data_IF_068342200429
#
_entry.id   IF_068342200429
#
_cell.length_a   1.000
_cell.length_b   1.000
_cell.length_c   1.000
_cell.angle_alpha   90.00
_cell.angle_beta   90.00
_cell.angle_gamma   90.00
#
_symmetry.space_group_name_H-M   'P 1'
#
loop_
_entity.id
_entity.type
_entity.pdbx_description
1 polymer ?
#
# COMPACT_ATOMS: atom_id res chain seq x y z
N UNK A 1 23.81 -21.56 -28.59
CA UNK A 1 24.15 -20.30 -29.26
C UNK A 1 22.58 -20.08 -29.65
N UNK A 2 21.67 -19.76 -28.26
CA UNK A 2 21.27 -18.17 -28.71
C UNK A 2 19.74 -18.30 -28.71
N UNK A 3 19.20 -17.57 -28.00
CA UNK A 3 18.60 -16.60 -26.85
C UNK A 3 17.87 -16.54 -25.52
N UNK A 4 18.45 -16.60 -24.48
CA UNK A 4 17.35 -16.21 -23.39
C UNK A 4 16.69 -15.16 -23.71
N UNK A 5 15.60 -14.74 -23.64
CA UNK A 5 14.92 -13.84 -23.92
C UNK A 5 14.69 -13.16 -22.88
N UNK A 6 15.55 -12.24 -22.28
CA UNK A 6 15.18 -11.89 -20.82
C UNK A 6 14.38 -10.37 -20.84
N UNK A 7 13.01 -10.97 -21.32
CA UNK A 7 12.29 -9.11 -21.16
C UNK A 7 11.45 -8.65 -19.95
N UNK A 8 12.73 -8.08 -18.90
CA UNK A 8 11.96 -7.84 -17.97
C UNK A 8 10.77 -6.96 -17.83
N UNK A 9 9.99 -6.84 -18.36
CA UNK A 9 9.10 -6.00 -18.95
C UNK A 9 7.69 -6.30 -19.11
N UNK A 10 6.89 -7.30 -18.61
CA UNK A 10 5.63 -7.72 -19.71
C UNK A 10 4.86 -7.90 -18.64
N UNK A 11 4.24 -7.59 -17.90
CA UNK A 11 2.85 -7.90 -17.39
C UNK A 11 1.93 -7.25 -17.38
N UNK A 12 1.62 -6.01 -18.00
CA UNK A 12 0.99 -5.20 -18.25
C UNK A 12 -0.75 -5.89 -18.51
N UNK A 13 -1.23 -6.57 -17.97
CA UNK A 13 -2.30 -7.27 -17.77
C UNK A 13 -3.83 -5.93 -17.05
N UNK A 14 -3.86 -5.49 -17.84
CA UNK A 14 -5.41 -4.32 -17.96
C UNK A 14 -6.13 -5.00 -17.91
N UNK A 15 -6.83 -6.07 -17.40
CA UNK A 15 -8.17 -6.86 -17.01
C UNK A 15 -8.87 -6.44 -16.34
N UNK A 16 -9.92 -5.53 -16.23
CA UNK A 16 -10.79 -4.51 -15.21
C UNK A 16 -11.25 -5.79 -14.23
N UNK A 17 -10.93 -4.99 -12.89
CA UNK A 17 -10.95 -5.54 -11.89
C UNK A 17 -11.09 -4.46 -10.78
N UNK A 18 -11.69 -3.18 -10.08
CA UNK A 18 -11.81 -2.00 -9.77
C UNK A 18 -11.68 -2.63 -8.19
N UNK A 19 -10.55 -4.24 -7.79
CA UNK A 19 -10.20 -4.89 -6.60
C UNK A 19 -8.94 -3.92 -6.54
N UNK A 20 -8.78 -3.29 -5.46
CA UNK A 20 -7.73 -2.49 -5.13
C UNK A 20 -6.82 -3.79 -5.39
N UNK A 21 -5.53 -3.58 -5.64
CA UNK A 21 -4.55 -5.10 -5.42
C UNK A 21 -4.11 -5.05 -4.50
N UNK A 22 -4.89 -5.47 -3.69
CA UNK A 22 -4.67 -5.43 -1.96
C UNK A 22 -3.18 -6.24 -2.33
N UNK A 23 -2.04 -5.66 -1.77
CA UNK A 23 -0.83 -6.70 -1.00
C UNK A 23 -1.37 -7.54 -0.29
N UNK A 24 -1.23 -8.78 -0.16
CA UNK A 24 -1.50 -9.89 0.85
C UNK A 24 -1.35 -9.08 2.54
N UNK A 25 -0.53 -8.26 2.66
CA UNK A 25 0.19 -7.61 3.88
C UNK A 25 -1.08 -6.48 4.29
N UNK A 26 -2.29 -5.97 3.81
CA UNK A 26 -3.49 -5.30 3.78
C UNK A 26 -4.00 -6.11 4.56
N UNK A 27 -4.65 -7.39 4.57
CA UNK A 27 -5.79 -8.11 5.40
C UNK A 27 -4.76 -8.87 6.39
N UNK A 28 -3.81 -7.98 6.70
CA UNK A 28 -2.75 -8.49 8.00
C UNK A 28 -3.05 -6.60 8.76
N UNK A 29 -3.16 -5.52 8.49
CA UNK A 29 -3.71 -4.57 9.05
C UNK A 29 -5.02 -4.66 10.02
N UNK A 30 -4.69 -3.77 11.00
CA UNK A 30 -6.11 -3.56 11.98
C UNK A 30 -7.49 -3.26 11.29
N UNK A 31 -8.40 -3.83 11.40
CA UNK A 31 -10.00 -3.22 10.42
C UNK A 31 -10.18 -1.61 10.84
N UNK A 32 -9.84 -0.88 11.27
CA UNK A 32 -9.76 0.39 12.05
C UNK A 32 -9.00 1.21 10.67
N UNK A 33 -7.38 0.84 10.26
CA UNK A 33 -7.05 1.12 9.39
C UNK A 33 -7.41 1.05 8.06
N UNK A 34 -8.23 -0.24 7.89
CA UNK A 34 -8.53 -0.76 6.46
C UNK A 34 -10.09 0.48 5.88
N UNK A 35 -10.99 0.44 7.40
CA UNK A 35 -12.01 1.02 7.18
C UNK A 35 -11.34 2.73 7.09
N UNK A 36 -10.21 3.37 7.36
CA UNK A 36 -10.26 4.43 7.69
C UNK A 36 -9.34 4.68 5.69
N UNK A 37 -8.80 3.73 5.17
CA UNK A 37 -8.48 4.06 4.08
C UNK A 37 -9.36 3.89 3.04
N UNK A 38 -10.30 2.80 3.44
CA UNK A 38 -11.55 3.05 2.21
C UNK A 38 -12.38 3.75 2.31
N UNK A 39 -12.69 4.56 3.50
CA UNK A 39 -13.13 5.85 3.36
C UNK A 39 -12.81 7.11 2.90
N UNK A 40 -11.73 7.43 3.16
CA UNK A 40 -10.86 8.22 3.04
C UNK A 40 -10.24 8.36 1.19
N UNK A 41 -9.35 7.09 1.63
CA UNK A 41 -8.76 7.20 -0.04
C UNK A 41 -9.58 6.15 -1.07
N UNK A 42 -10.37 6.09 -0.99
CA UNK A 42 -11.64 5.30 -2.05
C UNK A 42 -10.78 5.94 -3.37
N UNK A 43 -10.22 4.66 -4.45
CA UNK A 43 -10.19 5.30 -5.76
C UNK A 43 -8.51 5.20 -5.53
N UNK A 44 -7.83 5.36 -4.26
CA UNK A 44 -6.14 5.24 -4.62
C UNK A 44 -5.72 3.91 -4.39
N UNK A 45 -4.48 3.60 -5.04
CA UNK A 45 -3.80 2.39 -5.13
C UNK A 45 -3.08 2.13 -4.01
N UNK A 46 -2.65 0.69 -3.50
CA UNK A 46 -2.24 0.69 -2.54
C UNK A 46 -0.87 0.23 -2.71
N UNK A 47 0.34 1.26 -2.75
CA UNK A 47 1.22 0.38 -3.36
C UNK A 47 2.06 0.16 -2.37
N UNK A 48 2.16 0.11 -1.23
CA UNK A 48 3.31 -0.12 -0.19
C UNK A 48 2.38 -0.26 1.03
N UNK A 49 2.41 -1.60 2.31
CA UNK A 49 2.31 -1.52 3.93
C UNK A 49 3.43 -2.32 4.46
N UNK A 50 3.67 -1.16 5.23
CA UNK A 50 5.16 -1.65 6.15
C UNK A 50 4.97 -1.52 7.89
N UNK A 51 5.40 -2.84 8.70
CA UNK A 51 5.22 -2.50 10.07
C UNK A 51 6.55 -2.40 10.67
N UNK A 52 5.95 -0.83 11.32
CA UNK A 52 7.21 -0.42 12.62
C UNK A 52 7.26 -1.26 13.55
N UNK A 53 8.15 -1.48 13.80
CA UNK A 53 8.86 -3.01 15.07
C UNK A 53 9.61 -1.73 15.98
N UNK A 54 9.51 -1.37 17.06
CA UNK A 54 10.53 -1.17 18.54
C UNK A 54 10.99 -2.44 19.21
N UNK A 55 12.28 -2.78 19.41
CA UNK A 55 12.76 -3.86 20.25
C UNK A 55 11.77 -5.32 19.62
N UNK A 56 11.20 -5.65 18.56
CA UNK A 56 10.25 -6.32 18.03
C UNK A 56 9.15 -5.93 18.47
N UNK A 57 8.74 -5.13 19.47
CA UNK A 57 7.49 -5.23 19.62
C UNK A 57 6.75 -4.03 18.80
N UNK A 58 5.62 -4.67 18.01
CA UNK A 58 4.73 -3.73 16.84
C UNK A 58 4.29 -2.36 17.41
N UNK A 59 4.74 -0.86 16.92
CA UNK A 59 4.55 0.18 16.98
C UNK A 59 4.06 0.73 16.49
N UNK A 60 3.34 0.57 15.03
CA UNK A 60 2.52 1.12 14.11
C UNK A 60 2.87 0.76 12.74
N UNK A 61 2.45 1.24 11.75
CA UNK A 61 2.50 1.09 10.17
C UNK A 61 2.67 2.20 9.57
N UNK A 62 3.04 1.88 8.14
CA UNK A 62 3.74 2.53 7.18
C UNK A 62 2.67 2.72 6.07
N UNK A 63 2.02 3.21 5.37
CA UNK A 63 1.44 2.74 3.91
C UNK A 63 1.11 4.24 2.89
N UNK A 64 1.95 3.30 2.05
CA UNK A 64 2.42 4.47 0.66
C UNK A 64 0.64 4.10 -0.16
N UNK A 65 0.21 4.99 -0.53
CA UNK A 65 -1.16 5.34 -1.45
C UNK A 65 -1.01 5.90 -2.86
N UNK A 66 -1.04 5.25 -3.97
CA UNK A 66 -1.10 6.30 -5.17
C UNK A 66 -1.91 6.32 -5.98
N UNK A 67 -2.38 7.58 -6.50
CA UNK A 67 -3.45 8.35 -7.72
C UNK A 67 -3.01 8.87 -9.10
N UNK A 68 -2.57 8.47 -10.03
CA UNK A 68 -1.93 9.15 -10.94
C UNK A 68 -0.28 9.36 -10.71
N UNK A 69 -0.44 10.65 -10.62
CA UNK A 69 0.95 11.34 -10.19
C UNK A 69 1.08 11.39 -8.35
N UNK A 70 -0.15 11.71 -7.79
CA UNK A 70 -0.13 11.90 -6.40
C UNK A 70 0.41 10.50 -5.78
N UNK A 71 1.47 10.47 -4.90
CA UNK A 71 1.72 10.04 -3.74
C UNK A 71 1.11 9.97 -2.36
N UNK A 72 0.53 9.21 -1.45
CA UNK A 72 0.60 9.59 0.13
C UNK A 72 1.36 8.58 0.68
N UNK A 73 1.81 9.16 1.88
CA UNK A 73 2.73 8.32 3.02
C UNK A 73 1.83 8.26 4.41
N UNK A 74 0.89 7.51 4.71
CA UNK A 74 0.10 7.62 5.86
C UNK A 74 1.17 6.79 6.70
N UNK A 75 0.95 7.20 8.50
CA UNK A 75 1.64 6.87 9.70
C UNK A 75 0.56 6.29 10.61
N UNK A 76 0.47 5.59 11.12
CA UNK A 76 -0.53 4.65 12.04
C UNK A 76 0.06 4.23 12.91
N UNK A 77 -0.74 4.11 14.30
CA UNK A 77 0.01 3.66 15.48
C UNK A 77 -0.42 2.26 15.44
N UNK A 78 -0.07 1.56 16.17
CA UNK A 78 -0.68 0.12 15.95
C UNK A 78 -2.19 -0.39 16.74
N UNK A 79 -2.49 0.08 16.63
CA UNK A 79 -4.35 0.59 17.14
C UNK A 79 -4.92 1.29 16.09
N UNK A 80 -4.20 1.52 15.29
CA UNK A 80 -4.66 2.40 14.10
C UNK A 80 -5.23 3.95 13.87
N UNK A 81 -4.64 4.57 14.71
CA UNK A 81 -4.69 5.61 14.58
C UNK A 81 -3.89 6.71 13.99
N UNK A 82 -4.15 7.24 13.07
CA UNK A 82 -3.59 7.98 11.88
C UNK A 82 -2.77 9.13 12.78
N UNK A 83 -1.10 8.91 13.11
CA UNK A 83 0.30 10.13 13.26
C UNK A 83 0.01 11.16 12.55
N UNK A 84 0.34 10.66 11.00
CA UNK A 84 0.71 11.39 9.92
C UNK A 84 0.30 11.32 8.43
N UNK A 85 0.41 12.33 7.37
CA UNK A 85 -0.30 12.16 6.30
C UNK A 85 0.55 13.00 5.50
N UNK A 86 1.58 12.60 4.63
CA UNK A 86 2.56 13.13 3.88
C UNK A 86 2.42 13.13 2.09
N UNK A 87 2.03 14.25 1.65
CA UNK A 87 1.66 14.21 0.19
C UNK A 87 2.85 14.70 -0.69
N UNK A 88 2.95 13.79 -2.08
CA UNK A 88 4.32 14.08 -2.97
C UNK A 88 3.71 13.87 -4.30
N UNK A 89 4.00 15.00 -5.09
CA UNK A 89 3.56 14.77 -6.38
C UNK A 89 4.55 15.50 -7.78
#
# INVERSE_FOLDING_TARGET
MTSLDLNPFSEHSLSGDNFLTIPSSFSTLVERIQEYLVAQYEGFLINEVGKIKYHNALIGYQIQLQRGNLMVDLLFDHIGELLNAHFDY
#
